data_IF_342202754800
#
_entry.id   IF_342202754800
#
_cell.length_a   1.000
_cell.length_b   1.000
_cell.length_c   1.000
_cell.angle_alpha   90.00
_cell.angle_beta   90.00
_cell.angle_gamma   90.00
#
_symmetry.space_group_name_H-M   'P 1'
#
loop_
_entity.id
_entity.type
_entity.pdbx_description
1 polymer ?
#
# COMPACT_ATOMS: atom_id res chain seq x y z
N UNK A 1 10.51 -2.57 7.42
CA UNK A 1 10.20 -3.81 6.32
C UNK A 1 10.12 -4.86 7.14
N UNK A 2 11.66 -5.56 8.05
CA UNK A 2 11.30 -6.69 8.60
C UNK A 2 10.35 -6.58 10.29
N UNK A 3 10.43 -5.74 10.76
CA UNK A 3 9.57 -4.92 11.48
C UNK A 3 8.17 -4.95 11.52
N UNK A 4 7.63 -4.29 10.13
CA UNK A 4 6.33 -4.61 9.91
C UNK A 4 6.13 -5.97 9.19
N UNK A 5 7.07 -6.05 8.32
CA UNK A 5 6.51 -8.07 8.63
C UNK A 5 6.06 -8.84 9.83
N UNK A 6 6.58 -8.97 10.95
CA UNK A 6 6.69 -9.56 11.91
C UNK A 6 5.55 -8.74 12.52
N UNK A 7 4.94 -7.58 12.36
CA UNK A 7 3.75 -7.26 12.81
C UNK A 7 2.46 -7.51 12.19
N UNK A 8 2.79 -7.64 10.74
CA UNK A 8 1.64 -8.13 10.00
C UNK A 8 1.53 -9.72 9.78
N UNK A 9 2.47 -10.59 10.05
CA UNK A 9 2.36 -11.87 10.46
C UNK A 9 1.28 -12.24 11.56
N UNK A 10 1.42 -11.31 12.27
CA UNK A 10 0.34 -11.31 13.85
C UNK A 10 -0.93 -11.37 13.38
N UNK A 11 -1.40 -11.00 12.60
CA UNK A 11 -2.87 -10.34 11.27
C UNK A 11 -3.04 -11.76 10.34
N UNK A 12 -2.04 -12.86 10.30
CA UNK A 12 -2.46 -14.16 9.61
C UNK A 12 -3.04 -14.91 10.51
N UNK A 13 -4.15 -15.72 9.58
CA UNK A 13 -4.58 -17.37 9.87
C UNK A 13 -5.14 -16.67 11.21
N UNK A 14 -6.26 -15.82 10.87
CA UNK A 14 -7.20 -15.39 11.80
C UNK A 14 -8.60 -15.41 10.77
N UNK A 15 -9.60 -16.49 11.40
CA UNK A 15 -10.58 -17.05 10.77
C UNK A 15 -11.53 -15.58 10.66
N UNK A 16 -12.03 -15.77 9.24
CA UNK A 16 -12.98 -14.80 8.64
C UNK A 16 -12.27 -13.24 9.02
N UNK A 17 -11.05 -12.88 9.03
CA UNK A 17 -10.47 -11.70 8.63
C UNK A 17 -10.08 -11.10 7.26
N UNK A 18 -10.76 -9.85 7.15
CA UNK A 18 -10.58 -8.99 5.48
C UNK A 18 -9.71 -8.48 5.76
N UNK A 19 -9.07 -8.54 6.60
CA UNK A 19 -7.65 -7.39 6.67
C UNK A 19 -6.86 -8.08 5.92
N UNK A 20 -5.80 -7.11 5.10
CA UNK A 20 -4.95 -7.85 4.44
C UNK A 20 -3.41 -7.90 5.08
N UNK A 21 -2.82 -9.16 5.39
CA UNK A 21 -1.93 -9.23 6.27
C UNK A 21 -0.49 -9.22 5.43
N UNK A 22 -0.56 -8.95 4.22
CA UNK A 22 0.57 -9.16 2.91
C UNK A 22 0.22 -8.52 1.79
N UNK A 23 1.40 -7.56 1.50
CA UNK A 23 1.80 -7.14 0.29
C UNK A 23 3.01 -7.38 -0.74
N UNK A 24 2.53 -7.33 -1.30
CA UNK A 24 3.85 -7.63 -2.28
C UNK A 24 4.10 -7.32 -4.38
N UNK A 25 5.00 -6.59 -4.51
CA UNK A 25 4.72 -6.22 -6.07
C UNK A 25 6.01 -6.91 -6.78
N UNK A 26 6.18 -7.52 -8.41
CA UNK A 26 6.37 -8.29 -8.56
C UNK A 26 6.92 -7.31 -10.29
N UNK A 27 7.67 -7.17 -11.09
CA UNK A 27 7.97 -6.59 -12.05
C UNK A 27 6.59 -6.30 -12.89
N UNK A 28 5.56 -7.08 -13.06
CA UNK A 28 4.42 -7.45 -13.60
C UNK A 28 3.03 -7.27 -12.77
N UNK A 29 3.01 -7.81 -11.50
CA UNK A 29 1.42 -7.78 -10.75
C UNK A 29 2.13 -7.52 -9.38
N UNK A 30 0.79 -6.88 -8.86
CA UNK A 30 0.43 -6.58 -7.57
C UNK A 30 0.26 -7.73 -6.74
N UNK A 31 0.33 -7.97 -5.76
CA UNK A 31 -0.47 -9.01 -4.62
C UNK A 31 -0.68 -8.82 -3.35
N UNK A 32 -1.96 -8.89 -2.54
CA UNK A 32 -1.92 -9.44 -1.45
C UNK A 32 -2.40 -10.59 -1.10
N UNK A 33 -2.48 -10.83 0.51
CA UNK A 33 -2.83 -11.57 1.23
C UNK A 33 -4.23 -11.27 2.32
N UNK A 34 -4.98 -11.84 2.85
CA UNK A 34 -5.99 -11.39 3.55
C UNK A 34 -5.48 -12.32 4.88
N UNK A 35 -5.96 -12.09 6.10
CA UNK A 35 -5.45 -12.62 7.15
C UNK A 35 -6.46 -13.93 7.06
N UNK A 36 -7.68 -13.74 6.52
CA UNK A 36 -8.72 -15.06 6.50
C UNK A 36 -8.73 -16.27 5.78
N UNK A 37 -7.67 -15.96 4.48
CA UNK A 37 -7.68 -16.79 3.60
C UNK A 37 -6.19 -17.46 3.54
N UNK A 38 -5.46 -17.93 4.41
CA UNK A 38 -4.09 -18.63 4.54
C UNK A 38 -3.19 -17.99 3.66
N UNK A 39 -3.02 -18.89 3.09
CA UNK A 39 -1.39 -18.59 2.62
C UNK A 39 -1.85 -18.52 0.98
N UNK A 40 -2.98 -18.15 0.66
CA UNK A 40 -3.68 -17.60 -0.58
C UNK A 40 -3.17 -16.23 -1.04
N UNK A 41 -2.62 -15.69 -2.18
CA UNK A 41 -2.00 -14.92 -2.83
C UNK A 41 -3.51 -14.20 -4.08
N UNK A 42 -3.64 -13.40 -3.73
CA UNK A 42 -4.73 -12.61 -4.54
C UNK A 42 -3.83 -11.41 -5.74
N UNK A 43 -3.98 -11.60 -7.15
CA UNK A 43 -2.46 -10.88 -7.75
C UNK A 43 -3.26 -10.19 -8.89
N UNK A 44 -3.07 -8.92 -9.40
CA UNK A 44 -3.72 -8.44 -10.55
C UNK A 44 -2.22 -7.73 -11.32
N UNK A 45 -2.59 -7.00 -12.31
CA UNK A 45 -1.52 -6.38 -13.35
C UNK A 45 -1.16 -4.54 -12.70
N UNK A 46 0.19 -4.74 -12.89
CA UNK A 46 0.13 -3.42 -11.86
C UNK A 46 -0.24 -2.00 -12.92
N UNK A 47 -0.50 -1.02 -12.05
CA UNK A 47 -1.07 -0.27 -12.68
C UNK A 47 0.62 0.84 -12.98
N UNK A 48 0.81 2.27 -13.79
CA UNK A 48 1.45 2.86 -13.65
C UNK A 48 1.91 3.95 -13.17
N UNK A 49 3.10 3.76 -12.08
CA UNK A 49 3.11 5.03 -11.11
C UNK A 49 3.14 6.28 -11.67
N UNK A 50 2.95 7.12 -10.44
CA UNK A 50 2.81 8.30 -10.59
C UNK A 50 4.59 8.68 -10.13
N UNK A 51 5.53 9.39 -11.18
CA UNK A 51 7.04 9.48 -11.04
C UNK A 51 7.05 10.49 -11.32
N UNK A 52 7.87 11.19 -10.35
CA UNK A 52 9.03 12.30 -10.57
C UNK A 52 10.44 11.39 -11.19
N UNK A 53 10.85 11.80 -11.85
CA UNK A 53 12.31 11.41 -12.40
C UNK A 53 13.36 12.54 -11.88
N UNK A 54 14.66 11.96 -11.73
CA UNK A 54 15.72 12.96 -12.01
C UNK A 54 16.39 13.68 -12.84
N UNK A 55 17.08 14.61 -12.84
CA UNK A 55 17.42 15.28 -14.21
C UNK A 55 17.97 14.27 -14.70
N UNK A 56 17.84 14.85 -15.56
CA UNK A 56 18.20 13.57 -16.86
C UNK A 56 18.13 12.00 -17.81
N UNK A 57 16.92 12.02 -16.87
CA UNK A 57 16.21 11.15 -17.19
C UNK A 57 14.84 11.01 -17.85
N UNK A 58 14.50 10.09 -18.55
CA UNK A 58 13.36 10.06 -19.08
C UNK A 58 12.03 8.87 -18.94
N UNK A 59 11.01 9.09 -18.98
CA UNK A 59 10.03 7.83 -18.70
C UNK A 59 10.54 6.53 -19.24
N UNK A 60 11.16 6.68 -20.58
CA UNK A 60 11.90 5.79 -21.21
C UNK A 60 12.93 4.68 -20.76
N UNK A 61 13.71 5.32 -19.68
CA UNK A 61 14.83 4.76 -18.93
C UNK A 61 13.74 3.62 -17.12
N UNK A 62 12.86 3.91 -17.27
CA UNK A 62 11.75 3.51 -16.51
C UNK A 62 11.93 1.80 -16.45
N UNK A 63 12.64 1.01 -15.68
CA UNK A 63 12.06 -0.27 -15.58
C UNK A 63 11.24 -1.07 -14.39
N UNK A 64 9.84 -2.06 -15.14
CA UNK A 64 9.40 -2.38 -13.53
C UNK A 64 10.35 -3.14 -12.39
N UNK A 65 10.31 -2.25 -11.71
CA UNK A 65 11.09 -3.57 -10.33
C UNK A 65 9.64 -4.07 -9.73
N UNK A 66 10.32 -5.23 -9.14
CA UNK A 66 9.34 -5.99 -7.89
C UNK A 66 10.28 -5.65 -6.49
N UNK A 67 9.08 -5.44 -5.61
CA UNK A 67 9.87 -5.27 -3.90
C UNK A 67 8.29 -5.65 -3.28
N UNK A 68 9.02 -6.03 -2.06
CA UNK A 68 8.52 -6.42 -0.86
C UNK A 68 8.52 -4.81 0.11
N UNK A 69 9.11 -4.03 -0.32
CA UNK A 69 9.12 -2.51 0.54
C UNK A 69 7.41 -2.36 0.89
N UNK A 70 6.22 -2.47 0.06
CA UNK A 70 5.16 -2.12 0.60
C UNK A 70 4.15 -3.51 1.33
N UNK A 71 5.06 -4.05 2.55
CA UNK A 71 4.73 -4.70 3.77
C UNK A 71 4.40 -3.73 4.50
N UNK A 72 5.41 -2.14 4.14
CA UNK A 72 5.41 -1.43 5.04
C UNK A 72 4.34 -0.65 5.49
N UNK A 73 3.30 -0.54 4.38
CA UNK A 73 2.30 0.09 4.48
C UNK A 73 0.97 -0.65 5.18
N UNK A 74 1.36 -2.18 4.91
CA UNK A 74 0.31 -3.21 5.43
C UNK A 74 0.36 -2.87 7.03
N UNK A 75 1.19 -2.50 7.53
CA UNK A 75 1.34 -1.61 9.19
C UNK A 75 0.56 -0.20 9.30
N UNK A 76 0.56 0.66 8.18
CA UNK A 76 -0.03 2.04 8.80
C UNK A 76 1.23 3.06 8.39
N UNK A 77 1.98 2.61 7.71
CA UNK A 77 3.66 3.21 7.61
C UNK A 77 3.83 3.57 5.95
N UNK A 78 4.98 4.08 5.58
CA UNK A 78 4.89 4.63 4.23
C UNK A 78 3.70 5.59 3.57
N UNK A 79 3.01 5.10 2.45
CA UNK A 79 2.18 5.88 2.08
C UNK A 79 0.78 6.29 3.16
N UNK A 80 1.02 5.52 4.04
CA UNK A 80 -0.01 5.71 4.76
C UNK A 80 0.27 6.19 6.03
N UNK A 81 1.01 6.77 6.57
CA UNK A 81 1.98 8.20 7.28
C UNK A 81 2.83 9.05 6.33
N UNK A 82 2.66 9.62 5.34
CA UNK A 82 2.83 10.87 4.52
C UNK A 82 3.21 11.61 4.84
N UNK A 83 1.76 12.23 5.79
CA UNK A 83 1.66 13.49 6.61
C UNK A 83 2.57 13.41 7.72
N UNK A 84 3.54 12.49 8.10
CA UNK A 84 4.50 12.65 8.88
C UNK A 84 5.87 13.04 8.26
N UNK A 85 5.97 12.96 7.27
CA UNK A 85 7.06 12.97 5.91
C UNK A 85 6.75 14.15 4.96
N UNK A 86 6.20 15.64 5.04
CA UNK A 86 5.96 16.34 3.70
C UNK A 86 7.56 16.64 3.14
N UNK A 87 8.92 16.56 3.45
CA UNK A 87 10.09 16.31 3.10
C UNK A 87 10.43 15.63 1.82
N UNK A 88 9.37 14.74 1.54
CA UNK A 88 9.32 13.31 0.67
C UNK A 88 8.67 14.39 -0.65
N UNK A 89 8.36 15.17 -0.79
CA UNK A 89 7.91 15.99 -1.77
C UNK A 89 8.64 16.19 -2.99
N UNK A 90 10.11 16.71 -2.67
CA UNK A 90 11.19 17.39 -3.02
C UNK A 90 11.71 15.84 -3.82
N UNK A 91 11.28 14.82 -3.20
CA UNK A 91 11.87 13.52 -4.06
C UNK A 91 11.11 12.82 -4.76
N UNK A 92 9.66 12.77 -4.42
CA UNK A 92 8.85 11.93 -5.42
C UNK A 92 7.65 12.94 -6.58
N UNK A 93 7.94 14.49 -5.35
CA UNK A 93 6.76 15.36 -6.26
C UNK A 93 5.47 15.59 -5.63
N UNK A 94 4.66 16.13 -5.74
CA UNK A 94 3.42 16.63 -5.59
C UNK A 94 3.38 17.20 -4.36
N UNK A 95 2.41 17.62 -3.66
CA UNK A 95 2.12 18.76 -2.89
C UNK A 95 2.17 18.00 -0.94
N UNK A 96 2.14 19.26 -0.03
CA UNK A 96 1.96 18.74 1.05
C UNK A 96 0.77 18.36 1.27
N UNK A 97 -0.32 19.08 0.62
CA UNK A 97 -1.85 19.30 0.84
C UNK A 97 -2.62 17.77 -0.16
N UNK A 98 -1.58 17.40 -1.02
CA UNK A 98 -2.04 16.22 -1.59
C UNK A 98 -1.51 14.35 -0.60
N UNK A 99 -0.16 15.04 -0.26
CA UNK A 99 -0.23 14.20 0.89
C UNK A 99 -0.71 13.64 2.26
N UNK A 100 -1.30 14.61 2.54
CA UNK A 100 -1.82 14.93 3.55
C UNK A 100 -3.45 14.49 3.23
N UNK A 101 -3.82 14.58 2.18
CA UNK A 101 -5.47 14.14 1.38
C UNK A 101 -5.43 12.62 1.44
N UNK A 102 -4.23 11.92 0.35
CA UNK A 102 -3.91 10.56 0.34
C UNK A 102 -4.06 9.88 1.82
N UNK A 103 -2.73 10.49 2.98
CA UNK A 103 -2.98 10.02 4.05
C UNK A 103 -4.63 9.80 4.72
N UNK A 104 -5.32 10.95 4.35
CA UNK A 104 -6.93 11.27 4.94
C UNK A 104 -7.68 10.03 4.27
N UNK A 105 -7.33 10.07 2.74
CA UNK A 105 -8.36 8.73 1.99
C UNK A 105 -8.14 7.06 2.70
N UNK A 106 -6.61 6.84 3.43
CA UNK A 106 -6.37 5.41 4.03
C UNK A 106 -7.10 5.45 5.45
N UNK A 107 -7.29 6.19 5.88
CA UNK A 107 -8.95 5.72 7.52
C UNK A 107 -10.19 4.95 7.13
N UNK A 108 -10.16 5.62 5.30
CA UNK A 108 -11.64 4.87 5.26
C UNK A 108 -11.48 3.65 4.41
N UNK A 109 -10.45 3.17 3.98
CA UNK A 109 -10.30 2.10 4.15
C UNK A 109 -9.57 0.78 5.35
N UNK A 110 -9.63 1.30 6.50
CA UNK A 110 -8.78 1.05 7.52
C UNK A 110 -9.97 0.56 8.05
N UNK A 111 -9.51 -0.67 9.32
CA UNK A 111 -10.25 -0.90 10.15
C UNK A 111 -10.00 -0.04 11.77
N UNK A 112 -8.87 0.63 12.03
CA UNK A 112 -8.80 1.17 13.01
C UNK A 112 -7.41 2.35 13.03
N UNK A 113 -7.00 3.15 13.99
CA UNK A 113 -5.88 3.44 14.03
C UNK A 113 -4.74 2.93 15.01
N UNK A 114 -3.55 3.20 14.68
CA UNK A 114 -2.33 2.69 15.77
C UNK A 114 -2.52 3.57 16.91
N UNK A 115 -2.45 2.69 18.32
CA UNK A 115 -2.30 3.45 19.54
C UNK A 115 -0.96 4.40 19.48
N UNK A 116 -0.28 3.93 19.18
CA UNK A 116 1.56 4.34 19.26
C UNK A 116 2.07 5.11 18.36
N UNK A 117 1.99 5.02 16.81
CA UNK A 117 2.57 6.03 15.69
C UNK A 117 1.36 6.54 15.46
N UNK A 118 1.95 7.89 15.65
CA UNK A 118 1.11 8.94 16.05
C UNK A 118 1.42 9.91 14.51
N UNK A 119 0.81 10.68 14.23
CA UNK A 119 1.11 11.83 13.11
C UNK A 119 0.79 12.97 13.64
N UNK A 120 1.76 14.14 13.61
CA UNK A 120 1.95 14.99 14.30
C UNK A 120 1.15 16.01 13.85
N UNK A 121 0.51 16.06 12.34
CA UNK A 121 -0.20 16.88 11.88
C UNK A 121 -1.62 16.51 11.49
N UNK A 122 -1.89 15.06 11.85
CA UNK A 122 -3.49 15.01 12.23
C UNK A 122 -3.74 15.06 13.65
N UNK A 123 -2.95 16.45 14.30
CA UNK A 123 -3.50 16.12 16.11
C UNK A 123 -2.85 15.17 16.89
N UNK A 124 -1.63 14.48 16.07
CA UNK A 124 -1.60 12.79 16.69
C UNK A 124 -2.96 11.80 16.86
N UNK A 125 -3.35 11.82 15.59
CA UNK A 125 -3.92 10.63 15.51
C UNK A 125 -3.58 9.33 15.19
N UNK A 126 -3.73 8.51 15.00
CA UNK A 126 -2.72 7.61 15.06
C UNK A 126 -2.74 6.83 13.22
N UNK A 127 -1.38 6.27 13.04
CA UNK A 127 -1.96 6.25 11.65
C UNK A 127 -2.89 5.08 11.06
N UNK A 128 -3.32 5.16 10.40
CA UNK A 128 -4.55 4.02 9.64
C UNK A 128 -3.78 2.72 9.64
N UNK A 129 -4.34 1.93 9.90
CA UNK A 129 -3.80 0.60 10.53
C UNK A 129 -5.24 -1.21 10.22
N UNK A 130 -4.70 -1.70 9.20
CA UNK A 130 -5.49 -2.58 9.19
C UNK A 130 -6.14 -2.75 8.08
N UNK A 131 -5.84 -2.60 6.58
CA UNK A 131 -6.40 -2.32 5.27
C UNK A 131 -7.19 -2.99 5.29
N UNK A 132 -8.76 -2.83 5.37
CA UNK A 132 -9.86 -4.22 4.93
C UNK A 132 -10.16 -3.85 3.65
N UNK A 133 -10.24 -5.48 2.92
CA UNK A 133 -10.37 -5.51 1.55
C UNK A 133 -11.94 -5.21 0.91
N UNK A 134 -12.93 -5.33 1.92
CA UNK A 134 -14.21 -5.01 1.43
C UNK A 134 -14.53 -3.43 1.44
N UNK A 135 -13.56 -2.86 2.65
CA UNK A 135 -13.50 -1.14 2.21
C UNK A 135 -13.04 -0.97 1.25
N UNK A 136 -12.00 -0.93 0.78
CA UNK A 136 -11.21 -1.02 -0.47
C UNK A 136 -12.36 -1.18 -1.48
N UNK A 137 -13.04 -2.72 -1.39
CA UNK A 137 -13.81 -2.58 -2.70
C UNK A 137 -15.28 -1.89 -2.60
N UNK A 138 -15.97 -1.46 -1.75
CA UNK A 138 -16.89 -0.78 -1.79
C UNK A 138 -16.60 0.72 -2.04
N UNK A 139 -15.35 1.58 -1.34
CA UNK A 139 -15.14 2.65 -1.52
C UNK A 139 -14.34 2.65 -3.12
N UNK A 140 -13.80 2.20 -3.56
CA UNK A 140 -12.96 2.45 -5.00
C UNK A 140 -11.61 3.22 -4.39
N UNK A 141 -11.73 3.18 -3.18
CA UNK A 141 -10.12 3.90 -2.32
C UNK A 141 -9.09 2.89 -2.94
N UNK A 142 -8.35 3.29 -3.68
CA UNK A 142 -7.11 2.24 -3.45
C UNK A 142 -6.00 2.69 -2.50
N UNK A 143 -5.08 1.75 -1.93
CA UNK A 143 -4.22 1.67 -1.41
C UNK A 143 -2.90 2.26 -1.66
N UNK A 144 -2.21 3.45 -1.19
CA UNK A 144 -0.92 4.10 -1.99
C UNK A 144 0.18 3.42 -0.96
N UNK A 145 1.42 3.36 -1.84
CA UNK A 145 2.98 3.30 -1.54
C UNK A 145 3.41 4.38 -1.88
N UNK A 146 4.59 4.72 -1.06
CA UNK A 146 5.72 5.68 -1.80
C UNK A 146 6.72 4.23 -2.03
N UNK A 147 7.22 4.49 -3.48
CA UNK A 147 7.90 3.25 -4.49
C UNK A 147 9.49 4.36 -5.10
N UNK A 148 10.46 3.85 -5.18
CA UNK A 148 11.49 4.32 -6.06
C UNK A 148 11.13 3.95 -7.14
N UNK A 149 12.24 4.28 -8.09
CA UNK A 149 11.72 4.07 -9.84
C UNK A 149 12.95 3.54 -10.02
N UNK A 150 12.91 2.19 -10.87
CA UNK A 150 14.03 2.01 -11.04
C UNK A 150 14.38 2.03 -12.29
N UNK A 151 15.93 2.41 -13.03
CA UNK A 151 16.13 2.66 -14.30
C UNK A 151 17.05 1.45 -14.74
N UNK A 152 16.62 1.11 -16.09
CA UNK A 152 17.04 0.03 -17.05
C UNK A 152 19.21 -0.56 -16.54
N UNK A 153 20.32 0.84 -15.93
CA UNK A 153 21.14 0.70 -15.34
C UNK A 153 21.00 0.30 -14.33
N UNK A 154 20.44 0.11 -13.36
CA UNK A 154 20.03 -0.79 -11.96
C UNK A 154 20.27 0.18 -11.02
N UNK A 155 20.07 1.73 -11.19
CA UNK A 155 19.86 2.53 -10.52
C UNK A 155 18.49 3.00 -9.84
N UNK A 156 18.08 3.29 -8.80
CA UNK A 156 17.04 4.20 -8.57
C UNK A 156 16.87 5.87 -9.65
N UNK A 157 15.86 5.88 -10.14
CA UNK A 157 16.14 7.14 -11.53
C UNK A 157 15.29 8.09 -11.07
N UNK A 158 14.08 7.80 -9.79
CA UNK A 158 13.11 8.36 -9.82
C UNK A 158 12.50 7.70 -8.18
N UNK A 159 11.53 8.70 -7.52
CA UNK A 159 10.24 8.40 -6.76
C UNK A 159 9.19 8.89 -7.53
N UNK A 160 8.31 7.81 -6.57
CA UNK A 160 6.28 8.49 -6.92
C UNK A 160 5.99 7.48 -5.90
N UNK A 161 4.40 7.71 -6.22
CA UNK A 161 3.06 6.89 -5.50
C UNK A 161 2.77 5.72 -6.43
N UNK A 162 2.51 4.38 -6.19
CA UNK A 162 1.88 3.54 -6.41
C UNK A 162 0.57 3.56 -5.84
N UNK A 163 0.26 2.73 -6.82
CA UNK A 163 -1.60 2.25 -6.12
C UNK A 163 -1.46 0.72 -6.55
N UNK A 164 -2.22 0.48 -5.33
CA UNK A 164 -2.68 -1.30 -5.48
C UNK A 164 -3.68 -1.42 -6.41
N UNK A 165 -3.90 -1.89 -7.40
CA UNK A 165 -5.12 -2.84 -8.23
C UNK A 165 -6.30 -2.94 -7.74
N UNK A 166 -7.15 -2.21 -8.30
CA UNK A 166 -8.19 -2.70 -7.77
C UNK A 166 -8.57 -4.08 -7.68
N UNK A 167 -8.60 -4.79 -8.77
CA UNK A 167 -8.89 -5.82 -9.19
C UNK A 167 -8.33 -7.74 -8.43
N UNK A 168 -7.18 -6.88 -7.20
CA UNK A 168 -6.53 -7.98 -6.42
C UNK A 168 -7.61 -7.77 -5.31
N UNK A 169 -8.05 -7.28 -4.64
CA UNK A 169 -8.93 -6.98 -3.62
C UNK A 169 -10.68 -7.48 -4.17
N UNK A 170 -10.88 -6.92 -5.24
CA UNK A 170 -11.64 -8.21 -5.78
C UNK A 170 -11.86 -9.31 -5.83
N UNK A 171 -11.09 -10.14 -6.06
CA UNK A 171 -10.75 -11.30 -6.35
C UNK A 171 -10.52 -11.47 -5.08
N UNK A 172 -9.92 -11.10 -3.89
CA UNK A 172 -9.84 -11.65 -2.42
C UNK A 172 -11.17 -11.35 -1.91
N UNK A 173 -11.76 -10.63 -2.00
CA UNK A 173 -13.34 -10.70 -1.41
C UNK A 173 -14.14 -11.55 -1.63
N UNK A 174 -14.04 -11.92 -3.33
CA UNK A 174 -14.95 -12.99 -4.02
C UNK A 174 -14.74 -14.63 -3.27
N UNK A 175 -13.23 -14.69 -3.12
CA UNK A 175 -12.57 -15.80 -2.23
C UNK A 175 -13.31 -15.95 -1.11
N UNK A 176 -13.16 -14.97 -0.05
CA UNK A 176 -13.50 -15.06 0.99
C UNK A 176 -14.81 -15.10 1.05
N UNK A 177 -15.77 -14.44 0.85
CA UNK A 177 -17.43 -15.01 0.43
C UNK A 177 -17.46 -16.46 -0.14
N UNK A 178 -16.44 -17.18 -0.74
CA UNK A 178 -16.85 -18.41 -0.69
C UNK A 178 -16.75 -19.50 -0.17
N UNK A 179 -15.31 -18.93 0.64
CA UNK A 179 -15.43 -19.83 2.00
C UNK A 179 -15.71 -19.26 3.25
N UNK A 180 -15.99 -18.24 3.46
CA UNK A 180 -17.39 -17.87 4.65
C UNK A 180 -18.84 -17.31 4.12
N UNK A 181 -19.18 -17.54 3.38
CA UNK A 181 -20.45 -16.79 3.07
C UNK A 181 -19.99 -14.95 2.89
N UNK A 182 -21.03 -14.53 2.10
CA UNK A 182 -21.73 -13.47 1.71
C UNK A 182 -21.93 -12.54 3.11
N UNK A 183 -21.31 -11.32 3.53
CA UNK A 183 -21.64 -10.59 4.75
C UNK A 183 -22.74 -10.10 4.43
#
# INVERSE_FOLDING_TARGET
>A
MAAAKATADAARDIERSSVVSAMSFSCSQFSIRLGGTGDRWFSADLEPAQAKLFDGFTESDIEFMGGESVITETVGLGGFAQASAFTLQEYQGGTPEDMAELNRSMYEITVGEHPEYKIPFFGFRGVPLGIDAFKVVESGIQPVMDIGIAGGDGRQIGAGVLRAPLACFEQAVAAYSEEYGGV
#
